data_IF_372965533056
#
_entry.id   IF_372965533056
#
_cell.length_a   1.000
_cell.length_b   1.000
_cell.length_c   1.000
_cell.angle_alpha   90.00
_cell.angle_beta   90.00
_cell.angle_gamma   90.00
#
_symmetry.space_group_name_H-M   'P 1'
#
loop_
_entity.id
_entity.type
_entity.pdbx_description
1 polymer ?
#
# COMPACT_ATOMS: atom_id res chain seq x y z
N UNK A 1 -8.72 -5.30 31.79
CA UNK A 1 -8.08 -5.15 30.43
C UNK A 1 -9.13 -5.01 29.39
N UNK A 2 -9.01 -3.73 28.98
CA UNK A 2 -9.63 -3.62 27.29
C UNK A 2 -8.87 -4.42 26.53
N UNK A 3 -9.48 -5.61 25.81
CA UNK A 3 -9.55 -5.92 24.59
C UNK A 3 -9.03 -5.43 23.51
N UNK A 4 -8.38 -4.25 22.76
CA UNK A 4 -8.31 -3.69 21.87
C UNK A 4 -8.33 -4.82 21.05
N UNK A 5 -9.44 -5.50 19.87
CA UNK A 5 -9.78 -5.92 18.57
C UNK A 5 -8.89 -4.99 17.83
N UNK A 6 -7.13 -5.39 17.22
CA UNK A 6 -6.73 -4.94 16.58
C UNK A 6 -7.30 -5.23 15.08
N UNK A 7 -8.48 -5.09 15.02
CA UNK A 7 -9.12 -5.61 13.40
C UNK A 7 -8.34 -4.89 12.21
N UNK A 8 -7.83 -5.69 11.73
CA UNK A 8 -6.91 -5.27 10.92
C UNK A 8 -8.03 -5.02 9.66
N UNK A 9 -8.05 -3.64 9.31
CA UNK A 9 -8.84 -2.99 7.97
C UNK A 9 -8.30 -3.24 6.73
N UNK A 10 -8.97 -4.74 5.81
CA UNK A 10 -8.84 -5.32 4.55
C UNK A 10 -9.77 -4.13 3.33
N UNK A 11 -8.98 -3.16 2.44
CA UNK A 11 -9.47 -2.54 1.65
C UNK A 11 -9.17 -3.20 -0.04
N UNK A 12 -10.45 -2.97 -0.70
CA UNK A 12 -9.82 -3.67 -1.89
C UNK A 12 -9.73 -2.45 -3.03
N UNK A 13 -8.48 -2.73 -3.77
CA UNK A 13 -8.20 -1.77 -4.95
C UNK A 13 -8.24 -2.50 -6.17
N UNK A 14 -8.17 -1.67 -7.34
CA UNK A 14 -8.02 -2.04 -8.51
C UNK A 14 -6.54 -2.22 -9.06
N UNK A 15 -5.50 -1.58 -7.72
CA UNK A 15 -4.24 -1.50 -8.65
C UNK A 15 -3.45 -1.46 -7.32
N UNK A 16 -1.85 -1.64 -7.10
CA UNK A 16 -0.95 -1.39 -6.32
C UNK A 16 -1.20 0.34 -5.78
N UNK A 17 -1.15 0.26 -4.23
CA UNK A 17 -1.11 1.76 -4.32
C UNK A 17 -0.30 2.05 -2.64
N UNK A 18 0.45 2.88 -2.42
CA UNK A 18 0.79 3.79 -1.25
C UNK A 18 0.56 5.09 -1.72
N UNK A 19 -0.33 5.37 -0.44
CA UNK A 19 -0.49 6.77 -0.31
C UNK A 19 -0.39 7.23 1.10
N UNK A 20 -0.03 8.57 1.44
CA UNK A 20 -0.10 9.37 2.49
C UNK A 20 -1.42 9.34 2.85
N UNK A 21 -2.38 9.09 2.42
CA UNK A 21 -4.07 9.70 3.05
C UNK A 21 -4.33 8.09 3.84
N UNK A 22 -3.40 6.91 3.47
CA UNK A 22 -3.55 5.54 3.91
C UNK A 22 -2.67 5.29 5.25
N UNK A 23 -1.87 6.04 5.51
CA UNK A 23 -0.59 5.89 6.48
C UNK A 23 -1.43 5.86 8.15
N UNK A 24 -0.47 5.56 8.83
CA UNK A 24 -1.31 5.02 10.00
C UNK A 24 -2.65 4.36 10.13
N UNK A 25 -2.76 3.30 9.68
CA UNK A 25 -4.20 3.25 8.97
C UNK A 25 -4.94 1.94 9.68
N UNK A 26 -3.33 0.98 9.54
CA UNK A 26 -3.50 -0.29 10.04
C UNK A 26 -4.08 -1.23 8.98
N UNK A 27 -3.91 -0.54 7.52
CA UNK A 27 -4.42 -1.41 6.29
C UNK A 27 -3.94 -2.36 5.76
N UNK A 28 -4.62 -3.24 5.40
CA UNK A 28 -3.95 -4.31 4.52
C UNK A 28 -4.72 -3.77 3.15
N UNK A 29 -3.79 -3.64 2.06
CA UNK A 29 -4.59 -3.62 0.43
C UNK A 29 -4.66 -5.11 -0.18
N UNK A 30 -5.66 -5.34 -0.63
CA UNK A 30 -6.09 -6.02 -1.55
C UNK A 30 -6.15 -5.67 -3.36
N UNK A 31 -6.01 -6.31 -4.06
CA UNK A 31 -5.78 -6.10 -5.13
C UNK A 31 -5.71 -6.59 -6.05
N UNK A 32 -6.15 -6.88 -7.46
CA UNK A 32 -6.29 -7.88 -8.20
C UNK A 32 -5.75 -6.75 -9.71
N UNK A 33 -4.61 -7.52 -10.01
CA UNK A 33 -4.40 -6.30 -11.06
C UNK A 33 -5.15 -6.83 -12.89
N UNK A 34 -4.83 -6.48 -13.84
CA UNK A 34 -5.49 -6.51 -15.16
C UNK A 34 -4.89 -7.75 -15.49
N UNK A 35 -4.25 -8.35 -15.55
CA UNK A 35 -3.86 -9.97 -15.58
C UNK A 35 -4.43 -11.07 -14.55
N UNK A 36 -5.28 -10.36 -13.48
CA UNK A 36 -5.76 -11.69 -12.81
C UNK A 36 -5.37 -11.97 -11.60
N UNK A 37 -4.53 -11.35 -11.32
CA UNK A 37 -3.10 -11.87 -10.24
C UNK A 37 -3.29 -10.91 -9.42
N UNK A 38 -4.10 -11.74 -8.24
CA UNK A 38 -3.99 -10.81 -6.77
C UNK A 38 -3.27 -10.68 -5.85
N UNK A 39 -3.01 -9.69 -5.29
CA UNK A 39 -1.93 -9.44 -4.13
C UNK A 39 -2.96 -8.95 -2.83
N UNK A 40 -2.23 -9.05 -1.81
CA UNK A 40 -2.41 -8.50 -0.33
C UNK A 40 -0.92 -7.97 0.41
N UNK A 41 -0.99 -6.58 0.86
CA UNK A 41 0.07 -6.28 1.58
C UNK A 41 -0.82 -5.31 2.87
N UNK A 42 0.26 -5.53 3.76
CA UNK A 42 0.29 -4.24 5.03
C UNK A 42 0.73 -3.29 4.30
N UNK A 43 -0.39 -1.95 4.26
CA UNK A 43 0.31 -0.37 3.45
C UNK A 43 1.19 -0.30 4.16
N UNK A 44 1.41 0.14 5.29
CA UNK A 44 2.66 1.05 6.34
C UNK A 44 3.69 0.09 6.35
N UNK A 45 3.41 -1.34 6.67
CA UNK A 45 5.15 -2.14 6.63
C UNK A 45 5.51 -2.09 5.11
N UNK A 46 5.00 -1.81 3.90
CA UNK A 46 5.54 -1.42 2.78
C UNK A 46 6.21 -0.52 2.64
N UNK A 47 5.24 1.00 3.12
CA UNK A 47 5.97 2.21 3.06
C UNK A 47 6.92 1.89 3.51
N UNK A 48 7.14 1.66 4.94
CA UNK A 48 8.19 1.85 6.05
C UNK A 48 9.68 0.87 5.56
N UNK A 49 9.17 0.15 4.78
CA UNK A 49 10.44 -0.68 4.02
C UNK A 49 10.59 -0.19 2.65
N UNK A 50 10.20 0.81 2.16
CA UNK A 50 10.38 1.63 1.32
C UNK A 50 10.14 3.34 1.22
N UNK A 51 10.55 3.67 2.54
CA UNK A 51 9.96 5.18 2.56
C UNK A 51 10.87 6.10 1.54
N UNK A 52 12.63 5.51 1.99
CA UNK A 52 13.76 6.96 1.49
C UNK A 52 13.09 6.57 -0.60
N UNK A 53 13.01 5.66 -1.20
CA UNK A 53 13.03 5.29 -2.68
C UNK A 53 11.21 5.88 -2.66
N UNK A 54 9.97 5.91 -2.33
CA UNK A 54 9.04 6.68 -2.12
C UNK A 54 9.14 8.34 -1.95
N UNK A 55 9.94 8.81 -0.61
CA UNK A 55 10.11 9.86 -0.88
C UNK A 55 11.09 10.89 -1.74
N UNK A 56 11.56 10.01 -2.17
CA UNK A 56 12.82 10.18 -3.55
C UNK A 56 12.04 10.75 -4.62
N UNK A 57 10.57 10.07 -5.16
CA UNK A 57 10.06 10.37 -6.66
C UNK A 57 9.23 11.06 -6.70
N UNK A 58 9.75 12.10 -7.57
CA UNK A 58 8.67 12.95 -8.20
C UNK A 58 7.51 13.18 -7.85
N UNK A 59 6.46 11.88 -8.82
CA UNK A 59 5.36 11.73 -8.20
C UNK A 59 4.03 11.55 -7.00
N UNK A 60 5.50 10.69 -6.02
CA UNK A 60 4.99 11.07 -4.36
C UNK A 60 4.82 12.18 -3.99
N UNK A 61 6.51 13.14 -4.34
CA UNK A 61 6.13 14.17 -3.63
C UNK A 61 4.93 15.24 -4.15
N UNK A 62 4.61 14.69 -5.06
CA UNK A 62 3.69 16.13 -6.17
C UNK A 62 2.37 15.65 -5.62
N UNK A 63 2.01 14.24 -5.12
CA UNK A 63 0.75 13.37 -5.75
C UNK A 63 0.53 13.06 -4.12
N UNK A 64 1.33 12.63 -3.19
CA UNK A 64 1.46 12.12 -1.97
C UNK A 64 1.15 10.97 -2.28
N UNK A 65 1.16 10.03 -2.99
CA UNK A 65 0.76 8.80 -3.89
C UNK A 65 2.13 8.07 -4.76
N UNK A 66 2.12 6.74 -4.90
CA UNK A 66 2.57 5.67 -6.27
C UNK A 66 1.37 4.61 -6.34
N UNK A 67 1.22 4.50 -7.33
CA UNK A 67 0.15 3.33 -7.95
C UNK A 67 0.99 2.84 -9.13
N UNK A 68 0.80 1.18 -9.01
CA UNK A 68 0.83 0.76 -10.55
C UNK A 68 -0.57 -0.55 -10.88
N UNK A 69 -1.16 -0.25 -11.78
CA UNK A 69 -1.92 -0.98 -12.25
C UNK A 69 -1.94 -2.09 -12.78
N UNK A 70 -0.39 -2.42 -13.58
CA UNK A 70 0.16 -3.56 -14.05
C UNK A 70 0.74 -5.08 -13.32
N UNK A 71 0.99 -4.83 -12.10
CA UNK A 71 2.10 -5.71 -11.50
C UNK A 71 2.16 -5.34 -10.17
N UNK A 72 2.35 -5.86 -8.94
CA UNK A 72 3.03 -5.68 -8.02
C UNK A 72 4.77 -4.92 -8.23
N UNK A 73 5.20 -4.00 -8.15
CA UNK A 73 6.83 -3.63 -7.67
C UNK A 73 7.47 -4.33 -7.43
N UNK A 74 8.69 -4.39 -8.01
CA UNK A 74 9.42 -5.99 -7.55
C UNK A 74 10.14 -5.40 -5.88
N UNK A 75 10.00 -3.88 -5.68
CA UNK A 75 10.92 -3.27 -4.37
C UNK A 75 9.69 -3.27 -3.12
N UNK A 76 8.23 -3.93 -3.97
CA UNK A 76 7.12 -3.53 -2.59
C UNK A 76 6.56 -5.02 -2.50
N UNK A 77 7.80 -6.35 -3.05
CA UNK A 77 7.64 -7.68 -2.37
C UNK A 77 8.06 -7.61 -1.14
#
# INVERSE_FOLDING_TARGET
>A
LIKINNMINTIKKSRFILSNSLLGKNLVIHFTNKKGESFSYDHDKVFAQNQDRLLSMNCFIKYGNYTNTNKLPNWAK
#
